data_IF_693446227061
#
_entry.id   IF_693446227061
#
_cell.length_a   1.000
_cell.length_b   1.000
_cell.length_c   1.000
_cell.angle_alpha   90.00
_cell.angle_beta   90.00
_cell.angle_gamma   90.00
#
_symmetry.space_group_name_H-M   'P 1'
#
loop_
_entity.id
_entity.type
_entity.pdbx_description
1 polymer ?
#
# COMPACT_ATOMS: atom_id res chain seq x y z
N UNK A 1 -9.24 6.52 -60.82
CA UNK A 1 -8.85 7.83 -59.72
C UNK A 1 -7.95 7.41 -58.51
N UNK A 2 -7.25 7.20 -58.55
CA UNK A 2 -5.29 7.69 -58.58
C UNK A 2 -5.77 8.21 -57.15
N UNK A 3 -5.06 8.09 -56.00
CA UNK A 3 -3.84 8.36 -55.46
C UNK A 3 -3.44 10.19 -55.30
N UNK A 4 -2.86 10.81 -54.37
CA UNK A 4 -1.59 10.25 -53.64
C UNK A 4 -1.42 11.18 -52.62
N UNK A 5 -1.76 10.80 -51.37
CA UNK A 5 -0.11 10.81 -50.45
C UNK A 5 0.38 11.70 -51.00
N UNK A 6 0.72 13.09 -50.55
CA UNK A 6 1.81 14.46 -50.28
C UNK A 6 3.31 13.81 -49.60
N UNK A 7 4.08 13.28 -50.37
CA UNK A 7 5.06 13.43 -50.08
C UNK A 7 5.81 15.06 -49.87
N UNK A 8 6.83 15.32 -48.84
CA UNK A 8 7.38 16.37 -49.12
C UNK A 8 8.91 16.09 -48.75
N UNK A 9 9.50 15.73 -49.36
CA UNK A 9 11.07 15.85 -49.14
C UNK A 9 11.53 16.87 -48.94
N UNK A 10 12.23 17.15 -48.15
CA UNK A 10 13.91 18.00 -47.73
C UNK A 10 14.63 17.34 -47.01
N UNK A 11 15.99 17.58 -47.74
CA UNK A 11 17.12 17.10 -47.65
C UNK A 11 17.97 17.90 -46.56
N UNK A 12 18.45 17.00 -45.94
CA UNK A 12 19.42 17.59 -45.16
C UNK A 12 20.22 16.10 -44.54
N UNK A 13 21.53 15.74 -45.50
CA UNK A 13 22.41 15.29 -44.98
C UNK A 13 23.83 14.74 -44.46
N UNK A 14 24.01 14.96 -43.01
CA UNK A 14 25.44 14.91 -42.89
C UNK A 14 25.69 14.10 -41.35
N UNK A 15 26.35 12.89 -41.49
CA UNK A 15 27.14 12.33 -40.40
C UNK A 15 26.34 11.24 -39.65
N UNK A 16 26.75 10.16 -40.48
CA UNK A 16 26.28 9.01 -39.53
C UNK A 16 27.69 8.17 -40.19
N UNK A 17 28.64 8.05 -39.32
CA UNK A 17 30.21 6.77 -39.43
C UNK A 17 29.96 5.30 -39.30
N UNK A 18 29.50 4.50 -39.84
CA UNK A 18 29.82 2.94 -39.82
C UNK A 18 30.03 2.48 -38.54
N UNK A 19 29.02 2.14 -37.82
CA UNK A 19 29.04 1.58 -36.49
C UNK A 19 29.01 0.14 -37.14
N UNK A 20 30.28 -0.86 -36.41
CA UNK A 20 30.72 -2.18 -37.18
C UNK A 20 29.85 -3.30 -36.19
N UNK A 21 28.56 -3.72 -37.12
CA UNK A 21 28.58 -5.14 -36.56
C UNK A 21 29.00 -5.69 -35.16
N UNK A 22 28.66 -5.00 -34.31
CA UNK A 22 28.43 -5.52 -32.90
C UNK A 22 27.35 -6.98 -32.73
N UNK A 23 27.66 -7.91 -32.48
CA UNK A 23 27.02 -9.19 -31.92
C UNK A 23 26.03 -8.57 -31.47
N UNK A 24 24.49 -8.90 -31.32
CA UNK A 24 23.79 -9.01 -30.62
C UNK A 24 23.84 -10.56 -29.82
N UNK A 25 24.62 -10.02 -28.40
CA UNK A 25 24.80 -11.17 -27.84
C UNK A 25 23.55 -11.45 -27.17
N UNK A 26 23.52 -12.21 -27.25
CA UNK A 26 21.91 -13.31 -27.06
C UNK A 26 21.80 -13.35 -25.07
N UNK A 27 21.49 -12.74 -24.50
CA UNK A 27 21.24 -12.37 -23.03
C UNK A 27 20.06 -13.97 -22.96
N UNK A 28 20.75 -14.67 -22.55
CA UNK A 28 20.02 -16.13 -22.26
C UNK A 28 19.95 -15.64 -20.46
N UNK A 29 18.50 -14.90 -20.21
CA UNK A 29 18.30 -14.83 -18.91
C UNK A 29 17.77 -16.16 -18.31
N UNK A 30 19.18 -17.23 -17.89
CA UNK A 30 18.97 -18.61 -17.56
C UNK A 30 17.65 -18.18 -15.93
N UNK A 31 16.34 -18.77 -16.44
CA UNK A 31 15.32 -18.91 -14.88
C UNK A 31 16.17 -19.83 -14.31
N UNK A 32 16.33 -19.11 -13.24
CA UNK A 32 16.81 -19.85 -11.96
C UNK A 32 15.83 -20.67 -11.23
N UNK A 33 15.96 -21.33 -10.89
CA UNK A 33 14.66 -21.91 -9.87
C UNK A 33 14.62 -21.27 -8.67
N UNK A 34 13.70 -20.73 -8.22
CA UNK A 34 13.36 -20.27 -6.92
C UNK A 34 14.12 -21.60 -5.76
N UNK A 35 13.61 -22.58 -6.15
CA UNK A 35 14.02 -23.87 -5.52
C UNK A 35 15.69 -24.15 -5.13
N UNK A 36 16.54 -23.30 -5.68
CA UNK A 36 18.16 -22.89 -5.81
C UNK A 36 18.51 -21.85 -5.22
N UNK A 37 17.65 -20.45 -4.88
CA UNK A 37 17.67 -19.61 -3.71
C UNK A 37 18.28 -19.67 -2.16
N UNK A 38 19.14 -19.79 -1.42
CA UNK A 38 19.23 -19.69 0.00
C UNK A 38 18.40 -19.05 0.48
N UNK A 39 17.84 -19.30 1.53
CA UNK A 39 16.53 -19.29 2.08
C UNK A 39 17.39 -17.42 2.43
N UNK A 40 15.57 -16.78 2.91
CA UNK A 40 15.94 -15.50 2.83
C UNK A 40 16.27 -15.10 4.70
N UNK A 41 17.08 -14.48 5.06
CA UNK A 41 17.55 -14.51 6.32
C UNK A 41 16.04 -13.92 7.42
N UNK A 42 15.97 -14.59 8.61
CA UNK A 42 14.52 -14.39 9.49
C UNK A 42 14.42 -12.30 9.64
N UNK A 43 13.30 -11.90 9.01
CA UNK A 43 13.24 -10.37 8.92
C UNK A 43 12.13 -10.39 10.30
N UNK A 44 12.01 -9.15 11.07
CA UNK A 44 11.54 -8.99 12.19
C UNK A 44 10.56 -8.19 11.82
N UNK A 45 9.02 -8.16 11.98
CA UNK A 45 8.48 -6.96 11.49
C UNK A 45 9.04 -5.51 12.49
N UNK A 46 8.88 -4.15 11.84
CA UNK A 46 8.59 -3.14 12.97
C UNK A 46 7.65 -3.07 13.34
N UNK A 47 6.46 -3.65 13.00
CA UNK A 47 5.03 -2.85 13.71
C UNK A 47 4.72 -4.90 13.21
N UNK A 48 3.95 -5.24 14.68
CA UNK A 48 3.30 -6.63 14.53
C UNK A 48 1.83 -6.07 13.87
N UNK A 49 1.53 -7.22 12.71
CA UNK A 49 0.41 -6.83 12.32
C UNK A 49 -0.62 -8.54 12.32
N UNK A 50 -1.78 -8.02 12.27
CA UNK A 50 -2.76 -8.94 11.83
C UNK A 50 -3.67 -8.75 10.89
N UNK A 51 -3.14 -10.20 9.96
CA UNK A 51 -3.55 -10.40 8.46
C UNK A 51 -5.14 -10.92 8.68
N UNK A 52 -6.51 -10.56 8.37
CA UNK A 52 -7.98 -11.79 8.40
C UNK A 52 -8.22 -11.31 6.68
N UNK A 53 -7.70 -12.51 5.82
CA UNK A 53 -7.84 -12.94 4.77
C UNK A 53 -9.67 -13.01 4.35
N UNK A 54 -10.45 -12.26 3.59
CA UNK A 54 -11.61 -12.89 3.05
C UNK A 54 -12.51 -12.73 4.26
N UNK A 55 -12.37 -11.75 5.24
CA UNK A 55 -12.98 -11.32 6.23
C UNK A 55 -14.28 -10.80 6.02
N UNK A 56 -15.21 -11.40 6.75
CA UNK A 56 -16.95 -11.31 6.55
C UNK A 56 -17.44 -10.92 7.56
N UNK A 57 -17.15 -9.24 8.44
CA UNK A 57 -17.79 -8.71 9.40
C UNK A 57 -19.11 -8.50 9.09
N UNK A 58 -20.11 -8.91 10.39
CA UNK A 58 -21.67 -8.54 10.42
C UNK A 58 -21.22 -7.08 10.69
N UNK A 59 -20.59 -6.60 11.70
CA UNK A 59 -20.96 -5.05 12.42
C UNK A 59 -19.50 -4.12 11.49
N UNK A 60 -19.46 -2.91 11.76
CA UNK A 60 -18.36 -2.05 10.86
C UNK A 60 -18.94 -0.73 11.38
N UNK A 61 -17.91 0.71 11.12
CA UNK A 61 -18.05 1.81 11.48
C UNK A 61 -18.16 2.80 10.18
N UNK A 62 -19.58 3.10 10.27
CA UNK A 62 -19.03 4.73 8.90
C UNK A 62 -18.52 5.81 9.26
N UNK A 63 -18.50 6.76 8.12
CA UNK A 63 -17.42 7.67 7.71
C UNK A 63 -18.08 8.95 9.09
N UNK A 64 -18.95 9.17 9.37
CA UNK A 64 -19.20 9.73 10.85
C UNK A 64 -19.09 8.45 12.28
N UNK A 65 -18.47 8.09 12.37
CA UNK A 65 -18.18 6.84 13.59
C UNK A 65 -19.60 6.38 14.36
N UNK A 66 -20.19 6.30 13.27
CA UNK A 66 -21.51 5.47 13.98
C UNK A 66 -21.31 4.09 13.48
N UNK A 67 -21.74 3.14 14.41
CA UNK A 67 -22.21 1.82 14.77
C UNK A 67 -22.63 1.37 13.45
N UNK A 68 -22.66 0.79 12.67
CA UNK A 68 -23.63 0.06 11.64
C UNK A 68 -23.65 -1.61 11.73
N UNK A 69 -24.95 -2.51 11.44
CA UNK A 69 -24.79 -3.69 10.66
C UNK A 69 -24.37 -3.67 9.47
N UNK A 70 -23.50 -4.46 8.60
CA UNK A 70 -23.41 -5.11 7.60
C UNK A 70 -24.00 -5.87 6.79
N UNK A 71 -24.90 -5.75 5.54
CA UNK A 71 -25.68 -6.62 4.74
C UNK A 71 -24.51 -7.78 4.60
N UNK A 72 -25.33 -9.14 4.96
CA UNK A 72 -24.75 -10.15 5.12
C UNK A 72 -25.44 -11.59 4.42
N UNK A 73 -26.34 -11.13 3.55
CA UNK A 73 -27.37 -12.03 2.77
C UNK A 73 -27.40 -12.78 1.68
N UNK A 74 -28.06 -13.07 0.76
CA UNK A 74 -28.11 -13.97 -0.52
C UNK A 74 -28.00 -12.66 -1.73
N UNK A 75 -28.71 -11.37 -1.11
CA UNK A 75 -28.54 -10.33 -2.22
C UNK A 75 -27.16 -9.76 -1.94
N UNK A 76 -26.27 -9.69 -1.58
CA UNK A 76 -25.05 -9.01 -0.87
C UNK A 76 -24.47 -9.43 0.14
N UNK A 77 -22.69 -9.53 0.02
CA UNK A 77 -22.20 -9.88 1.23
C UNK A 77 -21.01 -9.00 1.16
N UNK A 78 -20.28 -8.60 1.72
CA UNK A 78 -19.19 -7.85 2.21
C UNK A 78 -18.35 -8.74 3.00
N UNK A 79 -17.20 -8.69 1.87
CA UNK A 79 -15.72 -9.06 2.05
C UNK A 79 -14.41 -8.38 1.82
N UNK A 80 -13.85 -7.97 2.98
CA UNK A 80 -11.99 -7.74 2.55
C UNK A 80 -11.18 -7.90 3.16
N UNK A 81 -10.22 -8.08 3.21
CA UNK A 81 -8.53 -8.24 3.82
C UNK A 81 -8.72 -7.41 5.12
N UNK A 82 -8.95 -7.45 6.25
CA UNK A 82 -8.64 -6.75 6.80
C UNK A 82 -7.03 -6.60 7.33
N UNK A 83 -6.39 -5.85 7.70
CA UNK A 83 -4.87 -5.51 8.41
C UNK A 83 -4.71 -4.75 8.71
N UNK A 84 -4.52 -5.14 10.05
CA UNK A 84 -4.77 -4.03 11.72
C UNK A 84 -3.31 -4.56 12.41
N UNK A 85 -2.77 -3.62 13.27
CA UNK A 85 -1.99 -3.19 14.14
C UNK A 85 -2.08 -4.37 15.26
N UNK A 86 -1.39 -5.12 15.62
CA UNK A 86 -1.86 -6.18 16.73
C UNK A 86 -2.07 -5.43 17.81
N UNK A 87 -1.54 -4.53 18.54
CA UNK A 87 -1.54 -3.71 19.43
C UNK A 87 -2.23 -2.54 19.08
N UNK A 88 -3.89 -2.62 19.86
CA UNK A 88 -4.20 -0.84 19.51
C UNK A 88 -3.82 -0.01 20.29
N UNK A 89 -3.04 -0.28 20.93
CA UNK A 89 -2.81 0.88 22.12
C UNK A 89 -1.71 2.03 21.36
N UNK A 90 -1.20 1.58 20.09
CA UNK A 90 -0.29 1.94 19.46
C UNK A 90 1.44 2.08 20.22
N UNK A 91 1.92 1.06 20.16
CA UNK A 91 3.22 0.36 20.98
C UNK A 91 4.64 1.49 19.96
N UNK A 92 5.27 1.32 20.49
CA UNK A 92 6.57 1.52 19.78
C UNK A 92 7.34 0.68 18.53
N UNK A 93 7.80 1.32 17.38
CA UNK A 93 8.45 0.75 16.56
C UNK A 93 9.24 -0.23 16.71
N UNK A 94 9.38 -1.00 16.63
CA UNK A 94 10.53 -2.23 16.15
C UNK A 94 12.25 -1.38 15.42
N UNK A 95 13.12 -1.35 16.02
CA UNK A 95 14.23 -1.01 15.45
C UNK A 95 14.56 0.42 14.85
N UNK A 96 13.51 1.27 15.38
CA UNK A 96 14.17 2.98 16.06
C UNK A 96 15.05 3.33 16.84
N UNK A 97 15.90 4.19 16.22
CA UNK A 97 16.23 5.13 16.89
C UNK A 97 15.48 6.03 17.85
N UNK A 98 15.00 5.81 19.03
CA UNK A 98 14.22 6.55 19.96
C UNK A 98 15.43 7.55 20.90
N UNK A 99 16.61 8.03 20.45
CA UNK A 99 17.68 8.98 20.38
C UNK A 99 16.50 10.03 19.55
N UNK A 100 16.33 10.22 18.43
CA UNK A 100 16.13 10.64 17.29
C UNK A 100 14.84 10.63 17.33
N UNK A 101 13.99 10.04 17.37
CA UNK A 101 12.62 9.91 16.85
C UNK A 101 11.56 9.23 17.91
N UNK A 102 10.60 9.63 18.25
CA UNK A 102 9.70 8.54 18.35
C UNK A 102 8.61 7.85 17.79
N UNK A 103 8.06 7.08 17.88
CA UNK A 103 7.78 6.33 16.85
C UNK A 103 6.12 5.37 17.36
N UNK A 104 5.34 5.35 16.49
CA UNK A 104 4.24 4.74 17.25
C UNK A 104 3.61 3.45 15.82
N UNK A 105 3.21 2.53 16.02
CA UNK A 105 2.56 1.78 15.79
C UNK A 105 0.78 2.01 15.15
N UNK A 106 0.28 2.50 13.72
CA UNK A 106 -0.88 3.11 13.91
C UNK A 106 -1.61 1.93 12.15
N UNK A 107 -3.15 1.84 12.60
CA UNK A 107 -3.84 1.18 11.73
C UNK A 107 -4.34 2.23 11.01
N UNK A 108 -3.75 2.16 9.61
CA UNK A 108 -4.44 2.98 8.32
C UNK A 108 -6.17 2.27 7.79
N UNK A 109 -7.15 3.48 7.78
CA UNK A 109 -8.47 2.87 7.17
C UNK A 109 -8.99 3.22 6.22
N UNK A 110 -9.55 2.55 5.38
CA UNK A 110 -10.18 2.53 3.66
C UNK A 110 -11.87 2.76 4.30
N UNK A 111 -12.24 3.66 3.65
CA UNK A 111 -13.80 3.67 3.47
C UNK A 111 -14.53 2.65 2.03
N UNK A 112 -15.23 1.70 2.14
CA UNK A 112 -15.54 0.76 1.31
C UNK A 112 -17.10 0.97 0.52
N UNK A 113 -17.38 0.79 -0.38
CA UNK A 113 -19.43 0.87 -0.08
C UNK A 113 -19.78 -0.63 0.23
N UNK A 114 -20.99 -0.82 0.81
CA UNK A 114 -21.75 -1.68 1.55
C UNK A 114 -22.96 -1.20 1.76
N UNK A 115 -23.94 -2.23 1.92
CA UNK A 115 -25.36 -2.77 2.57
C UNK A 115 -24.75 -2.45 3.91
N UNK A 116 -25.52 -1.18 4.49
CA UNK A 116 -25.01 -0.54 5.72
C UNK A 116 -26.55 -0.13 6.78
N UNK A 117 -27.22 -0.80 7.69
CA UNK A 117 -28.21 -0.05 8.39
C UNK A 117 -27.47 0.36 10.12
N UNK A 118 -28.03 0.77 10.48
CA UNK A 118 -27.46 1.43 12.23
C UNK A 118 -28.09 0.36 13.21
N UNK A 119 -26.93 0.08 13.55
CA UNK A 119 -26.91 -1.86 14.55
C UNK A 119 -28.09 -1.45 15.60
N UNK A 120 -28.91 -2.48 15.54
CA UNK A 120 -30.22 -2.53 16.41
C UNK A 120 -31.10 -1.91 15.88
N UNK A 121 -30.91 -1.43 14.40
CA UNK A 121 -32.61 0.05 13.30
C UNK A 121 -33.22 -1.56 13.16
N UNK A 122 -34.68 -1.55 12.93
CA UNK A 122 -35.17 -2.32 12.22
C UNK A 122 -35.70 -2.08 10.91
N UNK A 123 -34.64 -0.86 10.49
CA UNK A 123 -35.33 -0.71 9.03
C UNK A 123 -34.25 -1.24 7.86
N UNK A 124 -34.58 -1.07 6.82
CA UNK A 124 -33.91 -1.66 5.38
C UNK A 124 -32.26 -1.26 5.41
N UNK A 125 -31.53 -2.00 4.87
CA UNK A 125 -30.26 -2.22 4.58
C UNK A 125 -30.03 -1.09 3.16
N UNK A 126 -29.39 0.08 3.61
CA UNK A 126 -29.10 0.95 2.50
C UNK A 126 -27.67 1.21 1.86
N UNK A 127 -27.56 1.56 1.01
CA UNK A 127 -26.10 2.27 0.78
C UNK A 127 -25.35 3.04 1.18
N UNK A 128 -24.44 2.30 2.35
CA UNK A 128 -23.16 3.71 2.83
C UNK A 128 -21.60 2.81 2.72
N UNK A 129 -21.01 3.41 3.12
CA UNK A 129 -19.69 3.14 3.67
C UNK A 129 -18.77 2.69 5.12
N UNK A 130 -18.56 1.40 4.31
CA UNK A 130 -17.43 0.73 5.92
C UNK A 130 -15.80 1.32 6.33
N UNK A 131 -15.34 1.60 7.35
CA UNK A 131 -14.26 1.68 7.86
C UNK A 131 -13.61 0.32 7.48
N UNK A 132 -12.57 0.05 6.56
CA UNK A 132 -11.57 -1.13 6.81
C UNK A 132 -10.26 -0.98 7.18
N UNK A 133 -10.00 -1.61 7.95
CA UNK A 133 -8.24 -1.49 8.33
C UNK A 133 -6.89 -2.43 7.29
N UNK A 134 -6.43 -1.57 6.69
CA UNK A 134 -6.22 -1.88 5.15
C UNK A 134 -4.72 -1.85 5.64
N UNK A 135 -3.46 -1.48 6.51
CA UNK A 135 -2.02 -1.31 6.68
C UNK A 135 -2.09 -1.34 8.33
N UNK A 136 -0.86 -1.67 8.57
CA UNK A 136 -0.24 -1.33 9.69
C UNK A 136 1.11 -0.51 9.55
N UNK A 137 0.91 0.82 10.00
CA UNK A 137 2.40 1.84 9.77
C UNK A 137 3.27 1.98 11.04
N UNK A 138 4.33 2.36 10.50
CA UNK A 138 5.01 2.61 11.61
C UNK A 138 5.12 4.43 11.46
N UNK A 139 4.59 5.03 12.07
CA UNK A 139 5.03 6.44 12.22
C UNK A 139 6.28 7.24 13.19
N UNK A 140 7.11 7.54 12.51
CA UNK A 140 8.08 8.27 12.91
C UNK A 140 7.59 10.09 13.11
N UNK A 141 8.35 9.93 14.80
CA UNK A 141 8.10 11.92 14.49
C UNK A 141 9.77 12.24 14.97
N UNK A 142 10.48 13.46 14.38
CA UNK A 142 12.08 13.77 14.77
C UNK A 142 11.76 14.50 16.30
N UNK A 143 12.33 14.00 17.38
CA UNK A 143 12.73 14.75 18.73
C UNK A 143 13.76 16.04 18.08
N UNK A 144 13.22 16.98 17.97
CA UNK A 144 14.03 18.44 18.24
C UNK A 144 14.71 18.43 19.50
N UNK A 145 15.62 17.54 19.68
CA UNK A 145 16.65 17.98 21.15
C UNK A 145 17.52 19.48 20.11
N UNK A 146 17.16 20.15 21.12
CA UNK A 146 17.85 21.70 21.41
C UNK A 146 19.27 21.08 21.42
N UNK A 147 20.01 21.03 21.09
CA UNK A 147 21.40 20.30 21.10
C UNK A 147 22.05 22.04 21.22
N UNK A 148 22.65 22.19 22.80
CA UNK A 148 22.65 23.23 23.25
C UNK A 148 23.87 23.84 22.45
N UNK A 149 23.44 24.65 22.09
CA UNK A 149 24.88 25.78 21.29
C UNK A 149 26.11 25.91 22.65
N UNK A 150 26.88 25.45 22.80
CA UNK A 150 28.49 25.77 23.53
C UNK A 150 28.10 26.85 23.45
N UNK A 151 28.25 27.34 24.30
CA UNK A 151 28.13 29.39 24.84
C UNK A 151 29.51 29.41 24.14
N UNK A 152 29.83 29.87 23.25
CA UNK A 152 30.87 30.47 22.33
C UNK A 152 31.38 31.41 23.61
N UNK A 153 33.03 31.40 24.05
CA UNK A 153 33.71 32.39 25.09
C UNK A 153 33.46 33.56 24.52
#
# INVERSE_FOLDING_TARGET
MQQQINNNDDYDSQFLSPISSSTFDSFNAQKRSAQTLKSLPSHEHVCQTIIKTDFQPQFGHEQNGSRVEIQQDEKRKFRATFIECENAERSECHGIDNALFTSECVTLYEFRPAGVRIAGSVGDFVDGFVKVPITCQCRLRRKFNRLLVPDRP
#
